data_IF_183821579559
#
_entry.id   IF_183821579559
#
_cell.length_a   1.000
_cell.length_b   1.000
_cell.length_c   1.000
_cell.angle_alpha   90.00
_cell.angle_beta   90.00
_cell.angle_gamma   90.00
#
_symmetry.space_group_name_H-M   'P 1'
#
loop_
_entity.id
_entity.type
_entity.pdbx_description
1 polymer ?
#
# COMPACT_ATOMS: atom_id res chain seq x y z
N UNK A 1 -22.14 -21.29 25.97
CA UNK A 1 -22.24 -20.83 24.90
C UNK A 1 -20.11 -21.18 24.15
N UNK A 2 -20.16 -21.93 23.14
CA UNK A 2 -19.14 -22.48 23.25
C UNK A 2 -18.30 -20.88 21.58
N UNK A 3 -17.22 -20.50 21.54
CA UNK A 3 -16.92 -20.08 20.49
C UNK A 3 -15.40 -20.69 19.56
N UNK A 4 -15.65 -21.02 18.84
CA UNK A 4 -14.52 -21.71 18.09
C UNK A 4 -12.96 -20.29 17.77
N UNK A 5 -12.21 -20.40 18.17
CA UNK A 5 -10.88 -19.21 17.79
C UNK A 5 -9.93 -20.26 16.69
N UNK A 6 -9.85 -19.58 15.33
CA UNK A 6 -9.37 -19.71 14.62
C UNK A 6 -8.10 -18.94 14.67
N UNK A 7 -6.95 -19.53 13.59
CA UNK A 7 -5.45 -18.78 13.76
C UNK A 7 -5.89 -18.06 12.61
N UNK A 8 -6.13 -16.62 12.78
CA UNK A 8 -6.57 -15.46 11.69
C UNK A 8 -5.41 -14.52 11.65
N UNK A 9 -4.70 -15.07 12.36
CA UNK A 9 -3.32 -13.99 12.07
C UNK A 9 -2.78 -13.63 10.91
N UNK A 10 -2.60 -14.59 10.11
CA UNK A 10 -2.27 -14.53 8.78
C UNK A 10 -3.60 -13.28 7.72
N UNK A 11 -4.64 -13.74 7.92
CA UNK A 11 -5.83 -13.09 7.27
C UNK A 11 -5.99 -11.17 8.05
N UNK A 12 -5.19 -11.16 9.43
CA UNK A 12 -5.52 -9.73 10.01
C UNK A 12 -4.28 -9.23 9.58
N UNK A 13 -2.92 -10.07 9.04
CA UNK A 13 -1.24 -9.30 8.78
C UNK A 13 -1.79 -8.95 7.49
N UNK A 14 -2.94 -9.57 6.71
CA UNK A 14 -3.52 -8.90 4.86
C UNK A 14 -3.80 -8.10 5.16
N UNK A 15 -4.81 -7.87 6.12
CA UNK A 15 -6.03 -6.73 6.23
C UNK A 15 -5.15 -5.76 6.73
N UNK A 16 -3.87 -5.93 7.58
CA UNK A 16 -3.11 -4.29 8.09
C UNK A 16 -2.51 -4.16 6.65
N UNK A 17 -2.13 -4.87 6.07
CA UNK A 17 -0.84 -4.57 4.41
C UNK A 17 -2.32 -3.72 3.92
N UNK A 18 -3.22 -4.41 3.50
CA UNK A 18 -4.02 -3.46 2.56
C UNK A 18 -4.55 -1.81 3.01
N UNK A 19 -4.67 -1.92 4.02
CA UNK A 19 -5.30 -0.51 4.76
C UNK A 19 -4.21 -0.09 4.54
N UNK A 20 -3.21 -0.36 4.62
CA UNK A 20 -1.59 0.54 4.49
C UNK A 20 -1.11 1.39 3.41
N UNK A 21 -1.83 0.35 2.17
CA UNK A 21 -1.43 0.40 0.78
C UNK A 21 -2.59 1.13 0.61
N UNK A 22 -4.02 1.38 1.18
CA UNK A 22 -5.20 2.25 0.48
C UNK A 22 -5.04 3.41 1.42
N UNK A 23 -4.41 3.44 2.88
CA UNK A 23 -4.03 4.72 3.50
C UNK A 23 -2.95 5.74 2.20
N UNK A 24 -1.99 4.96 1.91
CA UNK A 24 -1.10 5.82 1.28
C UNK A 24 -1.65 6.19 -0.16
N UNK A 25 -2.74 5.31 -0.86
CA UNK A 25 -2.69 5.89 -2.12
C UNK A 25 -3.88 6.92 -1.79
N UNK A 26 -4.59 7.12 -0.98
CA UNK A 26 -5.44 8.25 -0.51
C UNK A 26 -4.19 9.47 -0.44
N UNK A 27 -3.76 9.24 0.83
CA UNK A 27 -2.19 10.41 0.71
C UNK A 27 -2.31 11.22 -0.11
N UNK A 28 -1.50 9.72 -1.44
CA UNK A 28 -0.91 10.41 -2.53
C UNK A 28 -2.35 11.03 -3.25
N UNK A 29 -3.18 10.50 -3.50
CA UNK A 29 -4.52 11.52 -3.97
C UNK A 29 -4.93 12.47 -3.33
N UNK A 30 -4.69 12.85 -2.14
CA UNK A 30 -5.13 14.29 -1.11
C UNK A 30 -3.72 15.27 -1.44
N UNK A 31 -3.06 14.86 -1.96
CA UNK A 31 -1.23 15.09 -2.40
C UNK A 31 -0.98 15.51 -3.66
N UNK A 32 -2.27 15.73 -4.49
CA UNK A 32 -2.39 16.33 -5.33
C UNK A 32 -2.08 17.38 -5.92
N UNK A 33 -1.15 18.58 -5.76
CA UNK A 33 -0.52 19.90 -5.92
C UNK A 33 0.82 19.26 -6.22
N UNK A 34 0.49 18.67 -7.38
CA UNK A 34 2.11 19.31 -8.39
C UNK A 34 3.83 18.42 -7.53
N UNK A 35 3.99 17.74 -6.37
CA UNK A 35 5.44 17.63 -5.97
C UNK A 35 5.72 16.27 -5.74
N UNK A 36 4.08 15.14 -5.24
CA UNK A 36 4.15 13.99 -5.01
C UNK A 36 3.93 12.93 -5.94
N UNK A 37 3.63 13.44 -6.72
CA UNK A 37 3.01 12.21 -7.56
C UNK A 37 4.32 11.04 -8.18
N UNK A 38 5.46 11.89 -8.24
CA UNK A 38 6.51 11.20 -8.54
C UNK A 38 7.48 10.57 -8.01
N UNK A 39 7.56 9.61 -7.23
CA UNK A 39 8.40 9.36 -6.36
C UNK A 39 9.17 8.04 -6.56
N UNK A 40 10.54 7.80 -5.65
CA UNK A 40 11.43 7.39 -5.93
C UNK A 40 11.01 5.93 -5.25
N UNK A 41 11.14 4.63 -6.04
CA UNK A 41 10.55 3.63 -5.17
C UNK A 41 11.60 2.50 -5.06
N UNK A 42 12.53 2.23 -4.22
CA UNK A 42 13.71 1.49 -4.19
C UNK A 42 13.73 1.13 -2.09
N UNK A 43 15.50 0.96 -2.10
CA UNK A 43 15.56 0.74 -0.42
C UNK A 43 15.29 1.93 0.19
N UNK A 44 14.17 2.37 1.11
CA UNK A 44 14.00 3.55 1.86
C UNK A 44 13.76 4.67 0.90
N UNK A 45 13.47 4.90 -0.56
CA UNK A 45 12.80 6.06 -1.04
C UNK A 45 14.21 7.02 -1.71
N UNK A 46 15.81 6.21 -1.38
CA UNK A 46 17.00 6.92 -1.71
C UNK A 46 18.09 6.15 -3.23
N UNK A 47 17.46 5.03 -3.29
CA UNK A 47 17.90 4.23 -4.45
C UNK A 47 16.69 4.11 -5.43
N UNK A 48 16.13 4.52 -6.07
CA UNK A 48 15.27 3.92 -7.05
C UNK A 48 15.41 5.14 -8.18
N UNK A 49 14.55 4.62 -8.91
CA UNK A 49 14.29 5.24 -10.64
C UNK A 49 13.03 6.40 -10.17
N UNK A 50 12.63 7.51 -10.29
CA UNK A 50 11.73 8.41 -10.52
C UNK A 50 10.52 7.42 -11.15
N UNK A 51 9.15 7.03 -10.55
CA UNK A 51 8.20 6.19 -11.02
C UNK A 51 7.33 7.16 -10.50
N UNK A 52 5.33 6.86 -11.16
CA UNK A 52 4.62 7.33 -10.84
C UNK A 52 3.92 5.97 -9.47
N UNK A 53 4.40 6.85 -8.38
CA UNK A 53 3.71 5.98 -7.23
C UNK A 53 2.25 5.72 -7.17
N UNK A 54 1.46 6.35 -7.83
CA UNK A 54 0.16 5.98 -8.02
C UNK A 54 -0.16 4.84 -8.45
N UNK A 55 0.69 4.33 -10.06
CA UNK A 55 0.55 3.25 -10.90
C UNK A 55 1.19 2.42 -10.21
N UNK A 56 2.61 2.55 -9.79
CA UNK A 56 2.92 1.23 -8.63
C UNK A 56 2.11 0.51 -7.76
N UNK A 57 1.52 1.60 -6.87
CA UNK A 57 0.69 0.82 -5.89
C UNK A 57 -0.59 0.45 -6.55
N UNK A 58 -0.76 1.18 -7.50
CA UNK A 58 -2.04 0.04 -8.04
C UNK A 58 -2.17 -1.22 -9.00
N UNK A 59 -0.83 -1.26 -9.28
CA UNK A 59 -0.24 -2.39 -9.83
C UNK A 59 -0.53 -3.29 -8.54
N UNK A 60 0.87 -2.95 -7.63
CA UNK A 60 0.77 -3.78 -6.39
C UNK A 60 -0.69 -4.22 -5.69
N UNK A 61 -1.87 -3.54 -6.00
CA UNK A 61 -3.04 -3.74 -5.89
C UNK A 61 -3.86 -4.99 -6.31
N UNK A 62 -3.51 -4.99 -7.88
CA UNK A 62 -3.74 -5.89 -8.89
C UNK A 62 -3.47 -7.56 -8.58
N UNK A 63 -2.23 -7.27 -7.91
CA UNK A 63 -1.34 -8.39 -7.47
C UNK A 63 -1.90 -8.84 -6.29
N UNK A 64 -2.41 -8.80 -5.28
CA UNK A 64 -3.06 -9.03 -3.96
C UNK A 64 -4.37 -9.02 -4.26
N UNK A 65 -5.24 -9.08 -4.74
CA UNK A 65 -6.65 -9.11 -5.56
C UNK A 65 -6.38 -10.92 -6.39
#
# INVERSE_FOLDING_TARGET
>A
SHYMVYHTTKIQKLISDAEKVCRKIAFLKSTEKDSQRFGRVGFCGLFGAKVDLLEYYEKKLEDIE
#
